data_IF_814071705079
#
_entry.id   IF_814071705079
#
_cell.length_a   1.000
_cell.length_b   1.000
_cell.length_c   1.000
_cell.angle_alpha   90.00
_cell.angle_beta   90.00
_cell.angle_gamma   90.00
#
_symmetry.space_group_name_H-M   'P 1'
#
loop_
_entity.id
_entity.type
_entity.pdbx_description
1 polymer ?
#
# COMPACT_ATOMS: atom_id res chain seq x y z
N UNK A 1 4.63 2.72 -13.74
CA UNK A 1 4.61 2.15 -12.38
C UNK A 1 3.96 0.59 -13.14
N UNK A 2 4.46 -0.12 -12.53
CA UNK A 2 3.71 -1.67 -12.59
C UNK A 2 2.90 -1.81 -10.85
N UNK A 3 1.35 -1.75 -10.91
CA UNK A 3 1.22 -2.61 -9.24
C UNK A 3 0.32 -3.96 -9.84
N UNK A 4 0.89 -4.89 -8.46
CA UNK A 4 0.28 -6.17 -8.54
C UNK A 4 0.22 -6.22 -6.98
N UNK A 5 -1.51 -6.22 -7.12
CA UNK A 5 -2.36 -6.95 -5.59
C UNK A 5 -2.19 -8.24 -5.75
N UNK A 6 -1.67 -8.58 -4.56
CA UNK A 6 -1.90 -9.58 -3.77
C UNK A 6 -2.36 -9.87 -2.52
N UNK A 7 -3.50 -11.34 -2.83
CA UNK A 7 -4.32 -11.45 -1.67
C UNK A 7 -3.92 -12.44 -0.64
N UNK A 8 -4.28 -12.49 0.48
CA UNK A 8 -3.45 -14.03 1.42
C UNK A 8 -5.10 -14.72 0.91
N UNK A 9 -5.26 -15.87 2.06
CA UNK A 9 -6.35 -17.14 2.46
C UNK A 9 -7.16 -16.39 2.99
N UNK A 10 -7.50 -14.90 3.01
CA UNK A 10 -8.73 -14.42 3.87
C UNK A 10 -9.49 -13.40 3.15
N UNK A 11 -9.05 -13.19 1.95
CA UNK A 11 -9.23 -12.15 1.42
C UNK A 11 -9.15 -12.72 -0.28
N UNK A 12 -10.70 -12.34 -0.93
CA UNK A 12 -10.78 -13.00 -1.99
C UNK A 12 -10.89 -11.91 -3.03
N UNK A 13 -9.47 -12.41 -3.69
CA UNK A 13 -8.88 -11.32 -4.76
C UNK A 13 -9.54 -11.63 -6.20
N UNK A 14 -10.53 -10.32 -6.43
CA UNK A 14 -11.54 -10.77 -7.49
C UNK A 14 -11.07 -9.15 -8.18
N UNK A 15 -11.51 -8.95 -9.18
CA UNK A 15 -11.18 -8.01 -10.45
C UNK A 15 -11.54 -6.51 -10.12
N UNK A 16 -13.13 -6.54 -9.14
CA UNK A 16 -13.01 -5.26 -8.59
C UNK A 16 -12.01 -4.91 -7.62
N UNK A 17 -11.91 -5.48 -6.70
CA UNK A 17 -10.60 -5.59 -5.37
C UNK A 17 -9.16 -4.71 -5.84
N UNK A 18 -8.90 -5.52 -6.59
CA UNK A 18 -7.83 -4.77 -7.56
C UNK A 18 -8.13 -4.08 -8.23
N UNK A 19 -8.63 -3.54 -9.30
CA UNK A 19 -8.90 -2.44 -9.72
C UNK A 19 -9.17 -0.81 -8.68
N UNK A 20 -10.14 -0.52 -7.93
CA UNK A 20 -10.36 -0.30 -6.50
C UNK A 20 -9.01 0.17 -5.91
N UNK A 21 -8.49 -0.95 -5.88
CA UNK A 21 -6.84 -0.80 -4.83
C UNK A 21 -5.83 0.05 -5.94
N UNK A 22 -6.23 -0.12 -7.21
CA UNK A 22 -5.10 0.57 -7.96
C UNK A 22 -5.48 2.23 -8.15
N UNK A 23 -6.70 2.24 -8.27
CA UNK A 23 -7.78 3.65 -7.82
C UNK A 23 -6.79 4.20 -7.10
N UNK A 24 -7.13 3.94 -5.98
CA UNK A 24 -6.32 4.55 -4.94
C UNK A 24 -5.04 4.64 -4.64
N UNK A 25 -3.84 3.95 -4.54
CA UNK A 25 -2.69 3.82 -4.74
C UNK A 25 -2.30 5.00 -6.18
N UNK A 26 -3.11 4.37 -7.46
CA UNK A 26 -2.39 5.84 -8.88
C UNK A 26 -3.02 7.21 -7.93
N UNK A 27 -3.96 7.29 -7.52
CA UNK A 27 -4.67 8.90 -6.50
C UNK A 27 -3.64 9.32 -6.10
N UNK A 28 -3.56 8.87 -4.90
CA UNK A 28 -2.84 9.23 -3.94
C UNK A 28 -1.34 9.26 -4.11
N UNK A 29 -0.45 8.51 -4.80
CA UNK A 29 0.99 8.29 -5.33
C UNK A 29 0.99 8.91 -6.70
N UNK A 30 -0.08 9.70 -7.30
CA UNK A 30 0.19 10.56 -8.33
C UNK A 30 1.49 10.94 -8.78
N UNK A 31 2.16 11.76 -7.90
CA UNK A 31 3.14 12.54 -8.25
C UNK A 31 4.28 11.60 -8.13
N UNK A 32 4.53 10.59 -7.95
CA UNK A 32 5.49 9.61 -8.02
C UNK A 32 5.34 8.33 -9.23
N UNK A 33 4.53 8.28 -9.88
CA UNK A 33 4.25 7.22 -10.85
C UNK A 33 5.53 7.17 -12.11
N UNK A 34 6.17 8.83 -12.46
CA UNK A 34 6.92 8.15 -12.96
C UNK A 34 8.37 7.41 -12.88
N UNK A 35 8.91 7.89 -11.12
CA UNK A 35 10.06 7.55 -10.15
C UNK A 35 9.57 5.75 -10.02
N UNK A 36 8.55 5.79 -9.52
CA UNK A 36 7.89 3.94 -9.41
C UNK A 36 7.71 3.21 -10.46
N UNK A 37 8.89 2.32 -10.05
CA UNK A 37 8.83 0.97 -11.53
C UNK A 37 8.00 -0.24 -11.01
N UNK A 38 8.00 -0.46 -9.48
CA UNK A 38 6.97 -1.60 -9.17
C UNK A 38 6.45 -1.38 -7.83
N UNK A 39 5.19 -1.21 -7.59
CA UNK A 39 4.49 -1.66 -6.66
C UNK A 39 4.18 -3.26 -6.12
N UNK A 40 4.22 -3.34 -5.04
CA UNK A 40 3.37 -5.14 -4.88
C UNK A 40 2.74 -4.37 -3.57
N UNK A 41 1.56 -4.68 -3.12
CA UNK A 41 0.34 -4.31 -2.37
C UNK A 41 -0.10 -6.06 -1.88
N UNK A 42 0.10 -6.47 -0.72
CA UNK A 42 -0.07 -7.68 0.07
C UNK A 42 -1.78 -6.65 1.00
N UNK A 43 -2.66 -7.60 0.57
CA UNK A 43 -3.95 -7.59 1.22
C UNK A 43 -4.73 -8.96 2.75
N UNK A 44 -4.93 -8.58 3.63
CA UNK A 44 -5.22 -9.96 4.43
C UNK A 44 -6.01 -9.49 5.45
N UNK A 45 -6.78 -10.07 6.25
CA UNK A 45 -7.28 -10.15 7.40
C UNK A 45 -7.02 -10.76 8.59
N UNK A 46 -7.28 -10.27 10.02
CA UNK A 46 -6.63 -10.93 10.86
C UNK A 46 -7.30 -10.93 12.20
N UNK A 47 -7.26 -10.87 13.16
CA UNK A 47 -7.77 -10.94 14.32
C UNK A 47 -7.03 -9.37 14.98
N UNK A 48 -7.64 -8.51 15.29
CA UNK A 48 -6.68 -7.36 16.08
C UNK A 48 -6.01 -7.97 16.80
N UNK A 49 -5.24 -6.99 17.56
CA UNK A 49 -3.84 -7.60 18.01
C UNK A 49 -4.41 -6.46 19.34
N UNK A 50 -5.23 -5.34 19.48
CA UNK A 50 -5.53 -4.77 20.59
C UNK A 50 -6.83 -4.56 21.18
N UNK A 51 -7.74 -5.49 19.97
CA UNK A 51 -9.21 -5.32 19.80
C UNK A 51 -9.48 -6.85 20.03
N UNK A 52 -9.43 -7.94 20.19
CA UNK A 52 -9.20 -9.18 20.15
C UNK A 52 -10.76 -10.11 19.75
N UNK A 53 -11.86 -9.59 19.74
CA UNK A 53 -13.03 -9.83 18.90
C UNK A 53 -13.17 -9.18 17.77
N UNK A 54 -12.45 -8.35 17.04
CA UNK A 54 -12.32 -7.61 15.83
C UNK A 54 -11.73 -8.04 14.88
N UNK A 55 -12.10 -8.30 13.52
CA UNK A 55 -10.86 -8.40 12.52
C UNK A 55 -11.03 -7.57 11.60
N UNK A 56 -9.53 -7.02 11.49
CA UNK A 56 -8.74 -5.81 11.06
C UNK A 56 -8.38 -6.34 9.56
N UNK A 57 -8.39 -5.26 8.92
CA UNK A 57 -7.76 -5.64 7.48
C UNK A 57 -6.34 -4.98 7.04
N UNK A 58 -5.61 -6.18 6.81
CA UNK A 58 -3.97 -5.41 7.26
C UNK A 58 -3.38 -5.03 4.96
N UNK A 59 -3.09 -3.83 5.37
CA UNK A 59 -2.50 -3.72 3.74
C UNK A 59 -0.89 -3.51 4.04
N UNK A 60 -0.19 -3.81 3.42
CA UNK A 60 1.33 -3.84 2.98
C UNK A 60 1.69 -3.74 1.81
N UNK A 61 2.31 -2.13 1.59
CA UNK A 61 3.04 -1.66 0.54
C UNK A 61 4.41 -1.76 0.13
N UNK A 62 4.84 -2.78 -0.40
CA UNK A 62 6.51 -2.39 -1.14
C UNK A 62 6.75 -1.84 -2.33
N UNK A 63 7.11 -0.03 -2.62
CA UNK A 63 7.56 -0.09 -3.79
C UNK A 63 8.84 0.29 -3.97
N UNK A 64 9.27 -0.09 -5.46
CA UNK A 64 10.11 0.15 -6.09
C UNK A 64 10.50 1.27 -6.72
N UNK A 65 11.53 1.77 -6.22
CA UNK A 65 11.96 3.10 -7.10
C UNK A 65 12.90 2.61 -8.05
N UNK A 66 13.07 3.45 -9.31
CA UNK A 66 14.62 3.51 -10.42
C UNK A 66 15.82 4.43 -9.32
N UNK A 67 16.76 2.96 -9.22
CA UNK A 67 17.73 3.54 -8.32
C UNK A 67 17.80 3.53 -7.09
N UNK A 68 16.91 3.04 -6.38
CA UNK A 68 16.94 3.08 -5.10
C UNK A 68 16.45 1.63 -4.29
N UNK A 69 16.92 1.60 -2.93
CA UNK A 69 16.25 0.41 -2.28
C UNK A 69 14.91 0.17 -2.24
N UNK A 70 14.39 -0.78 -2.59
CA UNK A 70 12.48 -0.99 -2.14
C UNK A 70 12.63 -0.15 -0.48
N UNK A 71 11.25 0.70 -0.86
CA UNK A 71 10.76 0.64 0.83
C UNK A 71 9.43 -0.10 1.03
N UNK A 72 9.31 -0.13 2.08
CA UNK A 72 7.71 -0.84 2.48
C UNK A 72 7.22 -0.16 3.79
N UNK A 73 5.81 0.03 3.70
CA UNK A 73 5.16 0.36 5.01
C UNK A 73 3.49 -0.64 4.97
N UNK A 74 3.66 -0.45 6.14
CA UNK A 74 1.96 -1.44 6.64
C UNK A 74 1.10 -0.20 7.14
N UNK A 75 -0.46 -0.67 7.16
CA UNK A 75 -1.32 0.12 7.87
C UNK A 75 -2.54 -1.02 8.35
N UNK A 76 -2.69 -1.06 9.53
CA UNK A 76 -3.90 -1.63 9.67
C UNK A 76 -5.47 -1.06 10.14
N UNK A 77 -6.54 -1.61 9.68
CA UNK A 77 -7.84 -0.87 9.69
C UNK A 77 -8.98 -1.83 10.06
N UNK A 78 -10.29 -1.22 10.35
CA UNK A 78 -11.41 -1.90 10.11
C UNK A 78 -12.31 -2.28 8.68
N UNK A 79 -11.43 -1.10 7.59
CA UNK A 79 -11.69 -2.33 6.25
C UNK A 79 -10.79 -1.81 5.41
N UNK A 80 -10.90 -2.39 4.50
CA UNK A 80 -9.99 -2.66 3.22
C UNK A 80 -9.56 -0.83 2.62
N UNK A 81 -10.70 -0.34 2.32
CA UNK A 81 -10.17 1.41 2.11
C UNK A 81 -9.47 1.70 2.74
N UNK A 82 -9.46 2.05 3.77
CA UNK A 82 -9.12 2.59 5.27
C UNK A 82 -7.52 1.98 5.33
N UNK A 83 -7.11 0.77 5.39
CA UNK A 83 -6.15 0.11 5.77
C UNK A 83 -5.29 0.30 4.02
N UNK A 84 -5.77 0.36 2.97
CA UNK A 84 -4.92 0.54 1.53
C UNK A 84 -4.90 2.28 1.76
N UNK A 85 -6.02 2.95 1.76
CA UNK A 85 -5.53 4.38 1.93
C UNK A 85 -4.71 5.02 2.62
N UNK A 86 -4.31 4.60 4.31
CA UNK A 86 -3.51 5.16 5.29
C UNK A 86 -2.31 4.42 4.61
N UNK A 87 -2.02 3.11 4.55
CA UNK A 87 -0.70 2.64 3.71
C UNK A 87 -0.62 3.39 2.54
N UNK A 88 -1.07 3.92 1.77
CA UNK A 88 -0.89 4.63 0.34
C UNK A 88 0.11 6.74 1.16
N UNK A 89 -1.16 6.57 1.66
CA UNK A 89 -0.66 7.96 2.83
C UNK A 89 0.87 7.92 3.52
N UNK A 90 0.73 6.92 4.22
CA UNK A 90 2.50 6.69 4.60
C UNK A 90 3.96 6.63 3.87
N UNK A 91 3.36 5.81 2.49
CA UNK A 91 4.15 6.17 1.66
C UNK A 91 4.69 6.67 0.87
N UNK A 92 3.38 7.65 0.65
CA UNK A 92 3.56 8.92 0.22
C UNK A 92 4.90 9.86 0.95
N UNK A 93 4.42 9.75 2.29
CA UNK A 93 5.41 11.32 3.20
C UNK A 93 6.93 9.74 3.20
N UNK A 94 7.03 9.09 3.19
CA UNK A 94 8.24 7.93 2.95
C UNK A 94 8.58 8.48 1.92
N UNK A 95 7.81 8.55 0.55
CA UNK A 95 9.00 8.50 -0.95
C UNK A 95 9.10 10.51 -0.22
N UNK A 96 7.99 11.23 0.05
CA UNK A 96 8.95 12.70 -0.05
C UNK A 96 9.86 12.89 1.05
N UNK A 97 10.10 12.50 1.63
CA UNK A 97 10.93 12.03 2.83
C UNK A 97 12.83 11.36 2.45
N UNK A 98 12.42 10.53 1.64
CA UNK A 98 13.50 9.97 0.86
C UNK A 98 14.19 10.84 -0.59
N UNK A 99 13.35 11.45 -1.26
CA UNK A 99 13.40 12.00 -2.41
C UNK A 99 13.93 13.63 -2.13
N UNK A 100 13.33 14.37 -0.51
CA UNK A 100 13.62 15.76 -0.34
C UNK A 100 15.26 15.40 0.23
N UNK A 101 15.35 14.36 0.96
CA UNK A 101 16.87 13.62 1.26
C UNK A 101 18.15 13.95 -0.19
N UNK A 102 17.46 13.43 -1.06
CA UNK A 102 18.40 13.54 -2.37
C UNK A 102 17.93 14.51 -3.72
N UNK A 103 17.35 15.45 -2.97
CA UNK A 103 17.39 16.86 -3.31
C UNK A 103 18.29 18.48 -2.71
N UNK A 104 18.99 17.44 -1.81
CA UNK A 104 20.00 18.42 -1.15
C UNK A 104 21.35 17.55 -1.54
#
# INVERSE_FOLDING_TARGET
>A
MKIQVNTDRTIEGNESLEEHTREILERILKHFTEKITRMEVHLGEKRSADHGDIMETHCMLEVRVAGMQPVAVNDSATTLDQAVTGAARKMESMLESEFGRLGR
#
